data_IF_329522371967
#
_entry.id   IF_329522371967
#
_cell.length_a   1.000
_cell.length_b   1.000
_cell.length_c   1.000
_cell.angle_alpha   90.00
_cell.angle_beta   90.00
_cell.angle_gamma   90.00
#
_symmetry.space_group_name_H-M   'P 1'
#
loop_
_entity.id
_entity.type
_entity.pdbx_description
1 polymer ?
#
# COMPACT_ATOMS: atom_id res chain seq x y z
N UNK A 1 -15.78 -12.95 9.46
CA UNK A 1 -15.33 -11.60 10.09
C UNK A 1 -13.89 -11.24 10.32
N UNK A 2 -13.59 -12.67 11.02
CA UNK A 2 -11.73 -12.80 10.93
C UNK A 2 -11.05 -12.03 9.97
N UNK A 3 -11.48 -13.04 8.74
CA UNK A 3 -10.66 -12.52 7.28
C UNK A 3 -10.32 -11.19 6.74
N UNK A 4 -11.65 -10.55 6.81
CA UNK A 4 -11.69 -9.15 6.90
C UNK A 4 -11.07 -7.97 7.88
N UNK A 5 -10.92 -8.01 9.19
CA UNK A 5 -10.04 -8.56 10.50
C UNK A 5 -8.72 -8.04 9.65
N UNK A 6 -8.46 -9.11 9.61
CA UNK A 6 -6.84 -9.50 9.31
C UNK A 6 -6.30 -8.39 8.08
N UNK A 7 -7.49 -8.68 7.12
CA UNK A 7 -6.85 -8.26 5.79
C UNK A 7 -6.76 -6.62 5.96
N UNK A 8 -7.60 -6.18 6.79
CA UNK A 8 -7.33 -4.50 7.69
C UNK A 8 -6.07 -4.17 8.11
N UNK A 9 -5.57 -5.00 8.98
CA UNK A 9 -4.81 -4.74 9.79
C UNK A 9 -3.43 -5.14 9.35
N UNK A 10 -3.23 -6.00 8.54
CA UNK A 10 -2.48 -6.05 7.17
C UNK A 10 -2.16 -5.27 6.82
N UNK A 11 -2.71 -4.58 5.76
CA UNK A 11 -3.07 -3.02 5.13
C UNK A 11 -2.66 -1.63 5.67
N UNK A 12 -3.13 -1.66 7.22
CA UNK A 12 -2.81 -0.61 7.83
C UNK A 12 -1.38 -0.84 8.31
N UNK A 13 -0.65 -2.14 8.95
CA UNK A 13 0.94 -2.29 8.82
C UNK A 13 1.86 -2.30 7.17
N UNK A 14 1.19 -2.27 6.01
CA UNK A 14 1.62 -2.33 5.14
C UNK A 14 1.74 -0.44 4.99
N UNK A 15 0.78 0.00 5.43
CA UNK A 15 0.92 1.51 5.75
C UNK A 15 2.45 2.29 6.23
N UNK A 16 2.86 1.37 7.60
CA UNK A 16 4.12 1.70 7.86
C UNK A 16 5.39 1.60 7.21
N UNK A 17 5.21 0.75 6.16
CA UNK A 17 6.50 0.65 4.93
C UNK A 17 6.49 2.11 4.33
N UNK A 18 5.03 2.67 4.13
CA UNK A 18 4.73 3.47 3.30
C UNK A 18 5.37 5.07 3.99
N UNK A 19 5.36 4.82 5.20
CA UNK A 19 6.24 5.56 6.09
C UNK A 19 7.40 6.04 5.88
N UNK A 20 7.93 4.72 6.41
CA UNK A 20 9.13 4.14 6.09
C UNK A 20 9.87 5.37 4.32
N UNK A 21 9.27 5.00 3.27
CA UNK A 21 9.29 5.29 1.93
C UNK A 21 10.11 6.94 2.04
N UNK A 22 9.24 7.81 2.86
CA UNK A 22 9.54 9.22 2.98
C UNK A 22 11.10 9.54 3.16
N UNK A 23 12.04 8.33 3.69
CA UNK A 23 13.26 8.44 3.98
C UNK A 23 14.00 8.02 2.44
N UNK A 24 12.94 7.40 1.86
CA UNK A 24 14.04 6.53 0.42
C UNK A 24 13.43 7.76 -0.86
N UNK A 25 12.40 8.34 -0.67
CA UNK A 25 11.87 9.12 -1.82
C UNK A 25 11.39 10.86 -1.91
N UNK A 26 11.86 11.19 -2.63
CA UNK A 26 11.48 12.94 -2.41
C UNK A 26 9.94 13.01 -2.35
N UNK A 27 9.59 14.18 -1.27
CA UNK A 27 8.45 14.52 -0.48
C UNK A 27 7.19 14.70 -1.66
N UNK A 28 7.69 15.31 -2.84
CA UNK A 28 6.54 15.40 -3.98
C UNK A 28 6.23 13.73 -4.43
N UNK A 29 6.56 12.95 -4.28
CA UNK A 29 6.58 11.96 -4.55
C UNK A 29 5.41 11.12 -3.95
N UNK A 30 6.34 11.11 -2.31
CA UNK A 30 6.12 10.49 -1.16
C UNK A 30 4.29 10.90 -0.93
N UNK A 31 3.23 11.87 -1.64
CA UNK A 31 1.90 12.89 -2.00
C UNK A 31 1.19 11.38 -2.54
N UNK A 32 1.86 11.05 -3.70
CA UNK A 32 1.44 10.68 -4.44
C UNK A 32 1.10 8.83 -4.24
N UNK A 33 2.09 8.30 -3.65
CA UNK A 33 2.35 7.08 -3.15
C UNK A 33 1.16 6.90 -1.40
N UNK A 34 0.69 8.08 -0.67
CA UNK A 34 0.29 8.02 0.67
C UNK A 34 -1.39 8.00 -0.31
N UNK A 35 -1.35 8.77 -1.39
CA UNK A 35 -2.35 8.78 -2.18
C UNK A 35 -3.18 7.33 -2.79
N UNK A 36 -1.74 6.53 -3.32
CA UNK A 36 -2.47 5.07 -3.82
C UNK A 36 -2.47 4.22 -2.33
N UNK A 37 -1.71 4.95 -1.06
CA UNK A 37 -2.37 3.81 0.00
C UNK A 37 -3.63 4.12 0.23
N UNK A 38 -4.06 5.45 0.45
CA UNK A 38 -5.19 5.86 1.07
C UNK A 38 -6.26 5.25 -0.10
N UNK A 39 -6.35 5.33 -1.18
CA UNK A 39 -7.03 5.27 -2.27
C UNK A 39 -7.41 3.34 -2.26
N UNK A 40 -5.96 2.40 -2.27
CA UNK A 40 -6.18 1.44 -1.84
C UNK A 40 -7.10 0.72 -0.41
N UNK A 41 -6.55 1.54 0.73
CA UNK A 41 -8.00 1.44 2.16
C UNK A 41 -9.03 1.73 1.12
N UNK A 42 -9.99 2.61 0.76
CA UNK A 42 -11.06 2.71 0.11
C UNK A 42 -11.11 1.55 -0.64
N UNK A 43 -10.69 0.99 -1.06
CA UNK A 43 -10.70 -0.63 -2.02
C UNK A 43 -11.02 -1.72 -0.86
N UNK A 44 -10.20 -1.34 -0.16
CA UNK A 44 -10.44 -2.65 0.71
C UNK A 44 -11.72 -2.18 1.62
N UNK A 45 -11.91 -1.58 2.12
CA UNK A 45 -13.36 -1.30 2.71
C UNK A 45 -14.65 -1.58 1.72
N UNK A 46 -14.27 -1.00 0.55
CA UNK A 46 -15.65 -1.42 -0.83
C UNK A 46 -15.86 -2.92 -0.74
N UNK A 47 -14.43 -3.80 -0.68
CA UNK A 47 -14.16 -5.28 -1.10
C UNK A 47 -14.72 -5.97 0.07
N UNK A 48 -14.37 -5.25 0.97
CA UNK A 48 -14.96 -6.09 2.73
C UNK A 48 -16.56 -6.18 2.93
N UNK A 49 -16.94 -5.13 2.09
CA UNK A 49 -19.03 -4.72 2.29
C UNK A 49 -19.02 -5.45 1.35
N UNK A 50 -18.49 -6.08 -0.01
CA UNK A 50 -19.30 -6.50 -1.10
C UNK A 50 -18.93 -8.01 -0.94
N UNK A 51 -17.37 -8.50 -0.44
CA UNK A 51 -16.91 -9.87 -0.44
C UNK A 51 -15.97 -10.09 0.00
N UNK A 52 -16.31 -10.23 1.34
CA UNK A 52 -14.86 -10.90 2.49
C UNK A 52 -13.52 -11.48 1.99
N UNK A 53 -14.18 -12.36 0.76
CA UNK A 53 -13.43 -13.50 0.62
C UNK A 53 -12.36 -13.21 0.22
N UNK A 54 -12.01 -11.82 -0.96
CA UNK A 54 -11.30 -10.45 -1.64
C UNK A 54 -10.77 -10.20 -0.47
N UNK A 55 -10.89 -9.95 0.88
CA UNK A 55 -10.29 -8.69 1.38
C UNK A 55 -8.89 -9.11 1.58
N UNK A 56 -8.39 -10.14 1.85
CA UNK A 56 -7.10 -10.45 2.29
C UNK A 56 -5.92 -10.42 0.97
N UNK A 57 -6.34 -10.22 -0.21
CA UNK A 57 -5.70 -10.07 -1.43
C UNK A 57 -5.33 -8.88 -1.63
N UNK A 58 -5.98 -8.06 -0.89
CA UNK A 58 -6.01 -6.49 -1.58
C UNK A 58 -4.44 -5.91 -0.69
N UNK A 59 -4.11 -5.79 0.55
CA UNK A 59 -3.27 -5.61 1.39
C UNK A 59 -1.45 -6.52 0.51
N UNK A 60 -2.06 -7.94 0.09
CA UNK A 60 -0.92 -8.66 -0.85
C UNK A 60 -0.51 -7.61 -1.67
N UNK A 61 -1.49 -7.08 -2.84
CA UNK A 61 -1.38 -6.39 -3.96
C UNK A 61 -0.86 -5.35 -3.50
N UNK A 62 -1.38 -4.55 -2.60
CA UNK A 62 -0.31 -3.10 -2.32
C UNK A 62 0.82 -2.78 -2.02
N UNK A 63 1.17 -3.85 -1.25
CA UNK A 63 2.49 -4.04 -0.85
C UNK A 63 3.77 -4.79 -2.38
N UNK A 64 2.97 -5.43 -3.29
CA UNK A 64 3.27 -5.80 -4.40
C UNK A 64 3.58 -4.58 -5.13
N UNK A 65 3.05 -3.66 -5.22
CA UNK A 65 2.47 -1.82 -6.18
C UNK A 65 3.92 -1.60 -5.24
N UNK A 66 3.78 -1.31 -4.01
CA UNK A 66 4.90 -0.57 -3.26
C UNK A 66 6.03 -0.91 -3.38
N UNK A 67 6.28 -2.34 -3.53
CA UNK A 67 7.98 -2.85 -4.03
C UNK A 67 8.08 -2.15 -5.53
N UNK A 68 7.32 -2.13 -6.33
CA UNK A 68 7.56 -2.38 -7.78
C UNK A 68 7.46 -0.55 -7.59
N UNK A 69 7.13 0.63 -7.26
CA UNK A 69 6.71 1.64 -7.23
C UNK A 69 8.20 2.34 -6.74
N UNK A 70 9.11 1.78 -5.39
CA UNK A 70 10.23 1.90 -5.33
C UNK A 70 11.19 1.00 -6.20
N UNK A 71 10.92 0.46 -6.74
CA UNK A 71 12.11 -0.39 -7.74
C UNK A 71 12.29 0.81 -9.17
N UNK A 72 10.65 0.86 -9.44
CA UNK A 72 11.03 2.20 -10.52
C UNK A 72 11.86 3.49 -10.34
N UNK A 73 11.34 3.85 -9.01
CA UNK A 73 11.78 4.62 -8.48
C UNK A 73 13.35 4.66 -8.25
N UNK A 74 14.09 3.72 -8.01
CA UNK A 74 15.26 3.76 -7.58
C UNK A 74 15.69 3.49 -9.58
N UNK A 75 15.06 2.90 -10.18
CA UNK A 75 15.37 2.99 -11.32
C UNK A 75 15.71 4.15 -12.29
N UNK A 76 14.44 4.86 -12.28
CA UNK A 76 14.44 6.22 -13.24
C UNK A 76 14.44 6.88 -12.46
N UNK A 77 14.84 7.81 -11.52
CA UNK A 77 14.99 8.52 -10.38
C UNK A 77 16.11 8.25 -9.56
N UNK A 78 16.92 7.65 -9.77
CA UNK A 78 17.89 7.53 -8.46
C UNK A 78 17.58 7.44 -7.44
N UNK A 79 16.43 7.23 -6.58
CA UNK A 79 15.67 6.71 -5.25
C UNK A 79 16.89 5.85 -4.40
N UNK A 80 17.60 6.55 -3.40
CA UNK A 80 18.12 5.35 -2.40
C UNK A 80 17.25 4.95 -1.17
N UNK A 81 16.64 3.41 -1.98
CA UNK A 81 15.82 2.55 -0.89
C UNK A 81 16.91 2.19 0.11
#
# INVERSE_FOLDING_TARGET
MVLGVVGIVLYVAVGVFYLGSGLVMPYPWAFGMWALWAGGLVVLIRVFSESRVWTPVVPAVAMVLWVIIVQLGSWLFDWTA
#
